data_IF_655262300565
#
_entry.id   IF_655262300565
#
_cell.length_a   1.000
_cell.length_b   1.000
_cell.length_c   1.000
_cell.angle_alpha   90.00
_cell.angle_beta   90.00
_cell.angle_gamma   90.00
#
_symmetry.space_group_name_H-M   'P 1'
#
loop_
_entity.id
_entity.type
_entity.pdbx_description
1 polymer ?
#
# COMPACT_ATOMS: atom_id res chain seq x y z
N UNK A 1 -58.48 -12.11 14.56
CA UNK A 1 -57.40 -11.99 15.09
C UNK A 1 -56.26 -11.46 14.35
N UNK A 2 -56.84 -10.38 13.42
CA UNK A 2 -56.03 -9.74 12.21
C UNK A 2 -55.30 -8.36 11.94
N UNK A 3 -56.38 -7.39 12.49
CA UNK A 3 -56.68 -5.71 12.26
C UNK A 3 -55.63 -5.21 12.88
N UNK A 4 -55.26 -5.62 14.17
CA UNK A 4 -53.83 -4.76 14.94
C UNK A 4 -52.68 -4.93 14.44
N UNK A 5 -52.69 -6.39 14.11
CA UNK A 5 -51.52 -6.56 13.43
C UNK A 5 -50.94 -5.98 11.97
N UNK A 6 -52.00 -6.10 11.40
CA UNK A 6 -51.87 -5.16 9.68
C UNK A 6 -51.40 -3.84 10.04
N UNK A 7 -51.86 -3.00 11.23
CA UNK A 7 -51.58 -1.70 11.27
C UNK A 7 -50.14 -1.32 12.22
N UNK A 8 -49.40 -2.57 12.92
CA UNK A 8 -48.17 -2.24 13.23
C UNK A 8 -47.11 -2.50 12.22
N UNK A 9 -47.49 -3.29 11.44
CA UNK A 9 -46.71 -3.55 10.01
C UNK A 9 -46.67 -2.60 9.29
N UNK A 10 -47.97 -2.22 9.39
CA UNK A 10 -47.53 -0.86 8.50
C UNK A 10 -46.75 0.51 9.27
N UNK A 11 -46.69 0.47 10.27
CA UNK A 11 -46.29 1.98 11.03
C UNK A 11 -44.83 1.32 11.20
N UNK A 12 -44.39 -0.27 11.48
CA UNK A 12 -43.07 -0.99 11.09
C UNK A 12 -42.19 -0.64 9.68
N UNK A 13 -42.96 -0.92 8.70
CA UNK A 13 -42.60 -0.64 7.26
C UNK A 13 -42.57 1.44 7.51
N UNK A 14 -43.34 1.83 7.83
CA UNK A 14 -43.35 3.13 7.42
C UNK A 14 -41.86 3.64 8.01
N UNK A 15 -41.30 3.23 9.16
CA UNK A 15 -40.15 3.63 10.02
C UNK A 15 -38.98 2.88 9.45
N UNK A 16 -39.00 1.92 8.66
CA UNK A 16 -38.10 1.09 8.46
C UNK A 16 -37.75 1.49 6.72
N UNK A 17 -39.05 2.36 5.80
CA UNK A 17 -38.10 2.69 5.13
C UNK A 17 -37.56 3.15 4.83
N UNK A 18 -37.29 4.97 5.31
CA UNK A 18 -36.37 5.74 5.35
C UNK A 18 -34.97 5.48 5.80
N UNK A 19 -34.75 4.12 6.63
CA UNK A 19 -33.96 3.36 6.86
C UNK A 19 -33.21 2.76 6.05
N UNK A 20 -33.91 2.18 5.42
CA UNK A 20 -33.30 1.06 4.01
C UNK A 20 -32.88 1.60 3.32
N UNK A 21 -33.54 3.06 2.86
CA UNK A 21 -33.36 3.86 1.34
C UNK A 21 -32.00 4.80 1.71
N UNK A 22 -31.45 5.09 3.20
CA UNK A 22 -30.46 5.77 3.80
C UNK A 22 -29.29 4.56 3.77
N UNK A 23 -29.29 3.70 3.68
CA UNK A 23 -28.53 2.64 3.60
C UNK A 23 -27.93 2.04 2.69
N UNK A 24 -29.27 1.66 1.78
CA UNK A 24 -28.95 1.53 0.23
C UNK A 24 -27.73 2.75 -0.61
N UNK A 25 -28.70 3.75 -0.19
CA UNK A 25 -27.03 4.81 -0.55
C UNK A 25 -26.34 5.13 -0.19
N UNK A 26 -26.19 5.04 0.94
CA UNK A 26 -24.21 4.82 1.60
C UNK A 26 -23.82 3.78 1.40
N UNK A 27 -24.57 2.26 1.11
CA UNK A 27 -24.16 1.24 0.48
C UNK A 27 -23.30 1.71 -1.06
N UNK A 28 -24.23 2.38 -1.86
CA UNK A 28 -24.09 2.41 -3.40
C UNK A 28 -22.90 3.68 -3.41
N UNK A 29 -22.70 4.51 -2.23
CA UNK A 29 -21.42 5.56 -2.34
C UNK A 29 -20.47 4.96 -1.89
N UNK A 30 -20.16 3.61 -1.22
CA UNK A 30 -19.18 2.81 -0.86
C UNK A 30 -18.85 2.01 -1.78
N UNK A 31 -19.64 1.20 -2.21
CA UNK A 31 -19.42 0.76 -3.44
C UNK A 31 -18.73 1.54 -4.17
N UNK A 32 -18.89 2.70 -4.64
CA UNK A 32 -18.30 3.65 -6.29
C UNK A 32 -16.98 3.85 -5.82
N UNK A 33 -17.01 4.28 -4.39
CA UNK A 33 -16.07 5.17 -3.84
C UNK A 33 -14.49 3.99 -3.56
N UNK A 34 -15.06 2.35 -3.52
CA UNK A 34 -14.11 1.33 -3.96
C UNK A 34 -13.82 0.99 -4.80
N UNK A 35 -14.79 0.92 -6.09
CA UNK A 35 -13.97 1.09 -7.31
C UNK A 35 -13.16 1.53 -7.91
N UNK A 36 -13.73 3.23 -7.56
CA UNK A 36 -12.80 4.32 -7.82
C UNK A 36 -11.17 4.53 -7.33
N UNK A 37 -11.00 3.61 -6.28
CA UNK A 37 -9.83 3.76 -5.28
C UNK A 37 -9.60 2.23 -5.72
N UNK A 38 -9.61 1.47 -5.94
CA UNK A 38 -9.29 0.40 -6.63
C UNK A 38 -8.70 0.28 -8.15
N UNK A 39 -9.22 1.62 -9.11
CA UNK A 39 -9.00 1.24 -10.62
C UNK A 39 -7.80 2.47 -10.63
N UNK A 40 -8.13 3.54 -9.47
CA UNK A 40 -6.43 4.25 -9.37
C UNK A 40 -5.50 3.36 -9.07
N UNK A 41 -5.31 2.66 -8.00
CA UNK A 41 -4.35 1.72 -7.17
C UNK A 41 -3.73 0.79 -8.08
N UNK A 42 -5.11 0.20 -9.09
CA UNK A 42 -4.54 -0.33 -10.48
C UNK A 42 -3.78 0.20 -11.65
N UNK A 43 -4.18 1.47 -11.74
CA UNK A 43 -3.83 1.86 -12.97
C UNK A 43 -2.31 2.65 -12.18
N UNK A 44 -2.57 2.85 -11.10
CA UNK A 44 -0.95 3.74 -10.34
C UNK A 44 -0.26 2.22 -9.82
N UNK A 45 0.03 1.88 -11.12
CA UNK A 45 1.19 0.31 -10.95
C UNK A 45 1.78 0.32 -9.57
N UNK A 46 1.40 -0.47 -8.40
CA UNK A 46 2.32 -0.68 -7.39
C UNK A 46 4.33 -1.14 -7.01
N UNK A 47 4.04 -0.06 -7.08
CA UNK A 47 5.75 -0.11 -6.35
C UNK A 47 5.01 -0.55 -4.73
N UNK A 48 5.23 -1.71 -4.61
CA UNK A 48 5.35 -2.28 -2.94
C UNK A 48 5.91 -1.47 -1.70
N UNK A 49 5.36 -1.02 -1.35
CA UNK A 49 5.90 -0.67 0.62
C UNK A 49 6.36 -1.35 1.35
N UNK A 50 7.46 -2.22 0.44
CA UNK A 50 8.40 -3.50 1.03
C UNK A 50 10.01 -3.31 0.26
N UNK A 51 10.82 -2.17 1.05
CA UNK A 51 12.21 -1.95 0.63
C UNK A 51 12.22 -0.73 0.78
N UNK A 52 13.97 -1.16 2.13
CA UNK A 52 14.74 0.18 2.25
C UNK A 52 14.49 0.68 0.96
N UNK A 53 14.86 2.31 0.67
CA UNK A 53 14.69 3.23 -0.16
C UNK A 53 16.46 3.41 -0.44
N UNK A 54 17.14 2.44 -1.65
CA UNK A 54 18.27 2.58 -1.88
C UNK A 54 18.04 4.33 -3.10
N UNK A 55 19.15 5.04 -3.12
CA UNK A 55 19.66 5.81 -3.78
C UNK A 55 19.53 5.37 -4.80
N UNK A 56 19.62 4.12 -5.39
CA UNK A 56 19.93 3.58 -6.62
C UNK A 56 19.06 2.58 -7.11
N UNK A 57 18.76 2.18 -8.49
CA UNK A 57 17.96 1.04 -8.36
C UNK A 57 18.90 -0.27 -9.13
N UNK A 58 19.84 0.32 -9.43
CA UNK A 58 21.32 -0.82 -9.18
C UNK A 58 22.55 -1.21 -8.76
N UNK A 59 22.71 -1.48 -7.96
CA UNK A 59 24.20 -2.31 -7.68
C UNK A 59 25.08 -1.03 -7.92
N UNK A 60 26.27 -0.30 -7.55
CA UNK A 60 26.99 0.74 -7.92
C UNK A 60 28.41 -0.79 -8.34
N UNK A 61 29.00 -0.68 -9.72
CA UNK A 61 30.83 -1.48 -9.60
C UNK A 61 31.16 -0.86 -8.84
N UNK A 62 31.54 0.37 -7.83
CA UNK A 62 32.59 1.14 -6.92
C UNK A 62 31.88 1.41 -6.12
N UNK A 63 32.38 1.64 -4.84
CA UNK A 63 32.34 2.48 -3.45
C UNK A 63 33.35 3.14 -3.18
N UNK A 64 32.90 4.11 -1.95
CA UNK A 64 34.08 4.70 -1.43
C UNK A 64 33.68 4.58 -0.38
N UNK A 65 35.34 4.15 0.83
CA UNK A 65 34.96 4.66 1.74
C UNK A 65 34.69 5.83 2.68
N UNK A 66 33.93 5.79 3.69
CA UNK A 66 33.22 6.91 4.45
C UNK A 66 34.80 7.05 5.57
N UNK A 67 35.80 6.10 5.68
CA UNK A 67 36.59 6.58 6.85
C UNK A 67 38.05 6.36 6.44
N UNK A 68 37.59 6.15 5.00
CA UNK A 68 39.56 6.22 4.75
C UNK A 68 39.16 7.02 2.93
N UNK A 69 38.30 6.73 2.65
CA UNK A 69 38.36 7.53 1.12
C UNK A 69 38.85 6.72 -0.11
N UNK A 70 39.07 5.33 0.49
CA UNK A 70 39.37 4.81 -0.32
C UNK A 70 38.27 3.85 -1.39
N UNK A 71 38.78 4.01 -2.67
CA UNK A 71 38.02 3.40 -3.33
C UNK A 71 38.06 1.77 -3.82
N UNK A 72 36.81 1.48 -3.68
CA UNK A 72 36.69 -0.13 -3.32
C UNK A 72 35.80 -0.46 -4.78
N UNK A 73 36.56 -1.08 -5.28
CA UNK A 73 35.65 -1.79 -6.56
C UNK A 73 35.19 -2.92 -6.14
N UNK A 74 33.80 -3.20 -6.27
CA UNK A 74 32.99 -4.15 -5.57
C UNK A 74 33.32 -5.45 -6.49
N UNK A 75 33.82 -5.82 -7.45
CA UNK A 75 33.96 -6.92 -8.28
C UNK A 75 35.42 -7.54 -7.77
N UNK A 76 36.62 -6.90 -7.67
CA UNK A 76 37.66 -7.08 -7.12
C UNK A 76 38.08 -7.61 -5.30
N UNK A 77 36.77 -7.25 -4.65
CA UNK A 77 36.64 -7.86 -3.52
C UNK A 77 35.65 -8.35 -3.04
N UNK A 78 34.88 -9.36 -4.13
CA UNK A 78 33.48 -9.88 -4.70
C UNK A 78 32.66 -9.59 -3.35
N UNK A 79 32.39 -8.27 -3.43
CA UNK A 79 31.38 -8.16 -2.98
C UNK A 79 30.30 -6.87 -4.08
N UNK A 80 30.17 -7.89 -5.22
CA UNK A 80 29.68 -7.81 -6.54
C UNK A 80 27.66 -7.88 -5.79
N UNK A 81 26.86 -6.79 -6.86
CA UNK A 81 25.42 -7.07 -5.93
C UNK A 81 25.23 -6.84 -4.82
N UNK A 82 25.91 -5.82 -4.10
CA UNK A 82 26.03 -5.43 -2.82
C UNK A 82 25.62 -3.83 -2.64
N UNK A 83 24.70 -3.35 -2.04
CA UNK A 83 24.99 -1.58 -2.12
C UNK A 83 26.21 -0.94 -1.30
N UNK A 84 26.79 -0.12 -1.27
CA UNK A 84 27.70 0.28 -0.60
C UNK A 84 27.52 0.14 0.93
N UNK A 85 26.32 0.46 1.35
CA UNK A 85 25.54 0.66 2.69
C UNK A 85 25.75 -0.69 3.14
N UNK A 86 25.54 -1.90 3.06
CA UNK A 86 25.60 -3.34 3.06
C UNK A 86 26.62 -3.53 3.19
N UNK A 87 27.80 -3.14 3.32
CA UNK A 87 29.25 -3.38 3.46
C UNK A 87 29.69 -3.29 4.58
N UNK A 88 30.03 -4.26 5.31
CA UNK A 88 29.91 -4.34 7.04
C UNK A 88 31.69 -3.37 7.36
N UNK A 89 32.69 -3.90 6.23
CA UNK A 89 33.97 -3.00 6.66
C UNK A 89 34.27 -3.01 5.62
N UNK A 90 35.38 -1.82 5.05
CA UNK A 90 35.97 -1.45 4.30
C UNK A 90 37.43 -2.56 3.64
N UNK A 91 37.35 -3.26 2.57
CA UNK A 91 38.74 -4.10 2.78
C UNK A 91 40.06 -3.08 2.82
N UNK A 92 40.02 -2.17 2.73
CA UNK A 92 41.17 -1.02 2.72
C UNK A 92 41.54 -1.10 4.30
N UNK A 93 41.16 -0.41 4.80
CA UNK A 93 41.24 -0.24 6.67
C UNK A 93 40.54 -0.97 7.91
#
# INVERSE_FOLDING_TARGET
MSEWWVKELENLKKWLEPKIEWSLIMLGMLGLTYVVITLILGAMGGSSPQGREYLYKNPPEKCYCQECGAEIDMRKYGLYGKHCRDIPSCPVC
#
